data_IF_972198658492
#
_entry.id   IF_972198658492
#
_cell.length_a   1.000
_cell.length_b   1.000
_cell.length_c   1.000
_cell.angle_alpha   90.00
_cell.angle_beta   90.00
_cell.angle_gamma   90.00
#
_symmetry.space_group_name_H-M   'P 1'
#
loop_
_entity.id
_entity.type
_entity.pdbx_description
1 polymer ?
#
# COMPACT_ATOMS: atom_id res chain seq x y z
N UNK A 1 61.96 -52.90 42.74
CA UNK A 1 61.39 -52.06 41.63
C UNK A 1 60.11 -51.37 40.83
N UNK A 2 60.08 -49.84 41.32
CA UNK A 2 58.86 -49.11 40.88
C UNK A 2 58.80 -48.73 39.67
N UNK A 3 57.74 -49.68 39.03
CA UNK A 3 58.17 -48.40 37.06
C UNK A 3 57.12 -47.29 37.49
N UNK A 4 57.70 -46.24 37.34
CA UNK A 4 57.00 -44.80 37.58
C UNK A 4 56.31 -44.89 35.69
N UNK A 5 55.23 -44.80 35.47
CA UNK A 5 54.62 -44.59 34.47
C UNK A 5 54.35 -43.08 34.43
N UNK A 6 55.36 -42.43 33.28
CA UNK A 6 55.26 -41.00 32.96
C UNK A 6 53.98 -40.71 31.74
N UNK A 7 52.88 -40.30 32.50
CA UNK A 7 51.55 -39.47 31.54
C UNK A 7 52.04 -38.42 31.09
N UNK A 8 52.42 -38.51 30.29
CA UNK A 8 52.23 -37.18 29.18
C UNK A 8 51.26 -36.15 28.53
N UNK A 9 50.52 -35.76 29.37
CA UNK A 9 49.59 -34.99 28.75
C UNK A 9 49.56 -34.06 27.77
N UNK A 10 48.88 -34.32 26.50
CA UNK A 10 48.92 -33.59 25.47
C UNK A 10 47.80 -32.31 25.62
N UNK A 11 48.94 -31.37 25.64
CA UNK A 11 47.81 -30.33 25.33
C UNK A 11 47.69 -29.38 24.06
N UNK A 12 46.22 -29.32 23.75
CA UNK A 12 45.93 -29.28 22.44
C UNK A 12 45.59 -28.28 22.61
N UNK A 13 46.47 -27.00 21.96
CA UNK A 13 45.77 -25.87 21.90
C UNK A 13 44.73 -25.27 21.39
N UNK A 14 43.34 -24.85 22.18
CA UNK A 14 42.10 -24.51 22.01
C UNK A 14 42.14 -23.31 21.21
N UNK A 15 41.90 -23.01 19.65
CA UNK A 15 41.78 -22.10 19.36
C UNK A 15 40.54 -21.24 19.47
N UNK A 16 40.57 -20.59 20.75
CA UNK A 16 39.40 -19.72 20.66
C UNK A 16 39.36 -19.00 19.69
N UNK A 17 38.28 -18.88 18.45
CA UNK A 17 37.96 -17.71 17.53
C UNK A 17 37.34 -16.54 18.28
N UNK A 18 38.03 -16.00 18.23
CA UNK A 18 36.87 -14.92 18.99
C UNK A 18 36.08 -13.99 17.56
N UNK A 19 34.68 -14.45 18.19
CA UNK A 19 33.80 -13.65 16.95
C UNK A 19 33.11 -12.65 17.93
N UNK A 20 32.43 -11.64 16.89
CA UNK A 20 31.50 -10.53 17.48
C UNK A 20 30.14 -10.70 16.37
N UNK A 21 29.28 -10.69 17.42
CA UNK A 21 27.49 -10.22 16.42
C UNK A 21 27.51 -8.87 17.01
N UNK A 22 26.90 -8.12 16.17
CA UNK A 22 26.58 -6.56 16.00
C UNK A 22 25.20 -6.97 15.07
N UNK A 23 24.10 -6.11 16.09
CA UNK A 23 23.16 -6.16 15.22
C UNK A 23 22.35 -4.61 15.27
N UNK A 24 22.08 -4.18 14.14
CA UNK A 24 21.42 -2.78 14.35
C UNK A 24 20.44 -2.91 13.80
N UNK A 25 19.31 -1.95 13.94
CA UNK A 25 18.20 -1.23 12.72
C UNK A 25 18.55 -0.21 11.92
N UNK A 26 18.17 -0.17 10.86
CA UNK A 26 18.68 0.18 9.70
C UNK A 26 17.32 1.08 9.59
N UNK A 27 17.28 2.39 8.85
CA UNK A 27 16.37 2.81 7.86
C UNK A 27 16.69 3.70 7.12
N UNK A 28 16.17 3.53 5.52
CA UNK A 28 16.83 4.21 4.59
C UNK A 28 14.92 5.12 3.90
N UNK A 29 15.05 6.03 3.38
CA UNK A 29 13.98 6.77 2.81
C UNK A 29 13.82 7.68 1.72
N UNK A 30 12.83 7.46 0.55
CA UNK A 30 12.69 8.43 -0.65
C UNK A 30 11.66 8.94 -0.53
N UNK A 31 12.21 10.39 -1.05
CA UNK A 31 10.99 11.16 -1.46
C UNK A 31 10.48 10.83 -2.59
N UNK A 32 9.11 10.82 -2.46
CA UNK A 32 8.15 10.79 -3.83
C UNK A 32 7.52 11.81 -4.20
N UNK A 33 7.23 11.57 -5.32
CA UNK A 33 6.31 12.64 -6.16
C UNK A 33 5.01 11.56 -6.42
N UNK A 34 3.99 12.01 -5.95
CA UNK A 34 2.36 11.14 -6.24
C UNK A 34 1.88 11.30 -7.43
N UNK A 35 1.82 9.82 -8.71
CA UNK A 35 1.85 9.95 -9.79
C UNK A 35 0.28 9.27 -10.23
N UNK A 36 -0.68 9.02 -9.15
CA UNK A 36 -2.18 8.66 -9.67
C UNK A 36 -2.93 10.08 -8.36
N UNK A 37 -3.68 10.29 -9.44
CA UNK A 37 -5.56 11.20 -8.86
C UNK A 37 -6.26 9.60 -8.05
N UNK A 38 -6.27 9.43 -6.96
CA UNK A 38 -7.04 8.45 -6.18
C UNK A 38 -8.54 8.91 -6.18
N UNK A 39 -9.58 8.35 -6.57
CA UNK A 39 -10.98 8.90 -5.99
C UNK A 39 -11.83 7.34 -5.75
N UNK A 40 -12.90 7.42 -5.35
CA UNK A 40 -14.18 6.43 -4.96
C UNK A 40 -15.38 7.51 -5.36
N UNK A 41 -16.22 6.33 -6.38
CA UNK A 41 -17.70 6.66 -6.50
C UNK A 41 -18.68 5.58 -6.23
N UNK A 42 -19.38 6.09 -5.40
CA UNK A 42 -20.40 5.52 -4.54
C UNK A 42 -21.74 5.70 -5.52
N UNK A 43 -22.49 4.75 -5.42
CA UNK A 43 -23.92 5.31 -6.07
C UNK A 43 -25.34 4.29 -5.44
N UNK A 44 -26.35 4.72 -4.85
CA UNK A 44 -27.23 4.15 -4.46
C UNK A 44 -29.07 4.19 -4.87
N UNK A 45 -29.11 3.10 -4.54
CA UNK A 45 -30.72 3.20 -5.54
C UNK A 45 -31.47 2.33 -4.39
N UNK A 46 -32.74 3.03 -3.90
CA UNK A 46 -33.83 2.46 -3.47
C UNK A 46 -35.33 2.39 -4.83
N UNK A 47 -35.47 1.55 -5.09
CA UNK A 47 -37.04 1.03 -5.32
C UNK A 47 -38.03 -0.04 -4.80
N UNK A 48 -39.26 -0.17 -4.55
CA UNK A 48 -39.89 -1.35 -5.07
C UNK A 48 -39.45 -2.31 -5.89
N UNK A 49 -39.15 -2.35 -7.08
CA UNK A 49 -39.05 -2.64 -8.34
C UNK A 49 -37.03 -2.79 -7.75
N UNK A 50 -36.85 -4.50 -8.17
CA UNK A 50 -35.84 -4.66 -7.93
C UNK A 50 -34.77 -4.87 -9.42
N UNK A 51 -35.57 -4.72 -10.72
CA UNK A 51 -35.33 -5.11 -11.60
C UNK A 51 -34.73 -3.65 -12.44
N UNK A 52 -35.53 -2.35 -11.50
CA UNK A 52 -35.01 -0.97 -12.31
C UNK A 52 -33.91 -0.41 -11.43
N UNK A 53 -33.55 -0.90 -10.17
CA UNK A 53 -31.97 -1.21 -9.44
C UNK A 53 -31.45 -1.19 -10.68
N UNK A 54 -31.25 -2.74 -11.05
CA UNK A 54 -30.20 -3.14 -11.71
C UNK A 54 -30.31 -2.57 -12.95
N UNK A 55 -31.13 -2.23 -13.73
CA UNK A 55 -31.09 -1.23 -15.28
C UNK A 55 -30.19 -0.30 -14.90
N UNK A 56 -30.85 0.55 -13.69
CA UNK A 56 -30.07 1.82 -13.92
C UNK A 56 -28.47 1.66 -13.29
N UNK A 57 -28.39 1.07 -12.69
CA UNK A 57 -26.58 0.29 -11.99
C UNK A 57 -26.00 0.35 -13.08
N UNK A 58 -26.11 -1.02 -14.25
CA UNK A 58 -26.17 -1.35 -14.98
C UNK A 58 -25.49 -0.56 -16.42
N UNK A 59 -26.23 0.82 -16.25
CA UNK A 59 -25.99 1.96 -17.25
C UNK A 59 -24.54 2.35 -16.50
N UNK A 60 -24.39 2.46 -15.15
CA UNK A 60 -23.41 3.00 -14.76
C UNK A 60 -22.13 2.55 -15.04
N UNK A 61 -22.40 1.20 -14.55
CA UNK A 61 -21.59 0.42 -15.17
C UNK A 61 -20.75 0.11 -16.50
N UNK A 62 -21.73 0.32 -17.41
CA UNK A 62 -21.52 0.19 -18.98
C UNK A 62 -20.84 1.71 -19.56
N UNK A 63 -21.14 2.94 -18.69
CA UNK A 63 -20.42 3.82 -18.63
C UNK A 63 -19.17 4.34 -18.26
N UNK A 64 -18.73 3.71 -17.49
CA UNK A 64 -17.63 2.97 -16.56
C UNK A 64 -16.40 2.22 -17.78
N UNK A 65 -17.66 1.09 -18.27
CA UNK A 65 -16.24 -0.64 -18.87
C UNK A 65 -16.07 0.73 -20.31
N UNK A 66 -17.62 1.64 -20.80
CA UNK A 66 -16.95 2.56 -22.05
C UNK A 66 -16.06 3.59 -22.02
N UNK A 67 -15.55 4.39 -20.56
CA UNK A 67 -14.91 4.90 -20.53
C UNK A 67 -13.14 4.51 -20.04
N UNK A 68 -13.26 3.13 -19.64
CA UNK A 68 -12.07 2.12 -19.20
C UNK A 68 -12.52 0.93 -19.60
N UNK A 69 -12.58 0.60 -21.09
CA UNK A 69 -12.73 -0.70 -21.47
C UNK A 69 -11.42 -1.68 -21.42
N UNK A 70 -10.39 -1.87 -20.46
CA UNK A 70 -9.06 -2.17 -20.40
C UNK A 70 -9.02 -2.10 -19.24
N UNK A 71 -9.73 -1.57 -18.09
CA UNK A 71 -9.55 -1.66 -17.07
C UNK A 71 -8.78 -1.27 -16.28
N UNK A 72 -8.17 0.00 -16.84
CA UNK A 72 -6.90 0.19 -16.14
C UNK A 72 -6.88 1.14 -14.79
N UNK A 73 -7.98 1.67 -14.86
CA UNK A 73 -7.95 3.51 -14.54
C UNK A 73 -9.36 2.81 -13.32
N UNK A 74 -10.63 2.50 -13.48
CA UNK A 74 -11.25 1.89 -12.29
C UNK A 74 -11.46 0.59 -12.02
N UNK A 75 -11.61 0.07 -10.79
CA UNK A 75 -11.67 -1.51 -9.82
C UNK A 75 -12.97 -1.47 -9.42
N UNK A 76 -13.57 -2.27 -9.07
CA UNK A 76 -14.90 -2.57 -8.33
C UNK A 76 -16.09 -2.76 -9.43
N UNK A 77 -17.37 -1.81 -9.77
CA UNK A 77 -17.94 -2.27 -10.54
C UNK A 77 -19.20 -3.66 -10.18
N UNK A 78 -18.93 -4.40 -9.05
CA UNK A 78 -19.72 -5.15 -8.52
C UNK A 78 -20.60 -4.87 -7.38
N UNK A 79 -22.24 -4.90 -7.53
CA UNK A 79 -23.22 -4.26 -6.88
C UNK A 79 -23.97 -5.19 -6.23
N UNK A 80 -24.50 -4.74 -4.95
CA UNK A 80 -24.99 -5.75 -3.94
C UNK A 80 -26.47 -4.70 -4.00
N UNK A 81 -27.46 -6.12 -4.26
CA UNK A 81 -28.81 -5.80 -4.25
C UNK A 81 -29.27 -6.63 -2.49
N UNK A 82 -30.17 -5.81 -1.89
CA UNK A 82 -30.52 -6.14 -0.58
C UNK A 82 -32.35 -5.64 -0.35
N UNK A 83 -32.68 -6.83 0.06
CA UNK A 83 -34.47 -6.20 0.71
C UNK A 83 -34.17 -5.73 1.74
N UNK A 84 -35.15 -4.33 1.56
CA UNK A 84 -35.21 -3.43 2.75
C UNK A 84 -37.06 -3.78 3.58
N UNK A 85 -36.62 -3.68 4.62
CA UNK A 85 -37.91 -3.94 5.61
C UNK A 85 -38.12 -2.51 6.64
N UNK A 86 -39.52 -2.55 7.14
CA UNK A 86 -39.79 -1.57 8.04
C UNK A 86 -40.24 -2.31 9.42
N UNK A 87 -40.10 -1.91 10.41
CA UNK A 87 -40.99 -2.93 11.60
C UNK A 87 -41.85 -1.96 11.89
N UNK A 88 -42.93 -1.77 12.33
CA UNK A 88 -44.39 -0.76 13.12
C UNK A 88 -44.76 -2.02 13.48
N UNK A 89 -44.92 -1.92 14.68
CA UNK A 89 -46.01 -2.46 15.50
C UNK A 89 -45.71 -3.69 16.05
N UNK A 90 -44.34 -4.19 16.26
CA UNK A 90 -44.03 -5.61 16.17
C UNK A 90 -43.28 -6.32 15.00
N UNK A 91 -44.37 -5.92 13.83
CA UNK A 91 -44.50 -6.76 12.69
C UNK A 91 -43.60 -5.94 11.29
N UNK A 92 -43.00 -6.67 10.47
CA UNK A 92 -41.72 -6.64 9.65
C UNK A 92 -42.68 -6.58 8.55
N UNK A 93 -42.62 -5.40 7.48
CA UNK A 93 -43.08 -5.26 6.53
C UNK A 93 -42.35 -4.90 5.48
N UNK A 94 -42.06 -5.69 4.18
CA UNK A 94 -41.39 -5.34 3.01
C UNK A 94 -41.67 -4.23 2.35
N UNK A 95 -40.44 -3.09 2.20
CA UNK A 95 -41.06 -2.12 1.80
C UNK A 95 -40.09 -1.73 0.22
N UNK A 96 -39.44 -2.66 -0.07
CA UNK A 96 -38.73 -2.73 -1.24
C UNK A 96 -37.01 -3.12 -1.35
N UNK A 97 -36.40 -2.65 -2.19
CA UNK A 97 -34.54 -3.15 -2.37
C UNK A 97 -34.34 -1.78 -2.46
N UNK A 98 -32.50 -2.22 -2.02
CA UNK A 98 -31.97 -1.18 -1.72
C UNK A 98 -30.88 -1.89 -2.35
N UNK A 99 -30.12 -0.99 -3.57
CA UNK A 99 -28.76 -1.53 -4.63
C UNK A 99 -27.87 -0.51 -4.43
N UNK A 100 -26.49 -1.08 -3.92
CA UNK A 100 -25.57 -0.09 -3.87
C UNK A 100 -24.21 -0.62 -5.47
N UNK A 101 -23.61 0.20 -5.45
CA UNK A 101 -22.76 0.07 -6.50
C UNK A 101 -21.14 1.00 -6.14
N UNK A 102 -20.56 0.39 -6.45
CA UNK A 102 -19.09 0.89 -6.07
C UNK A 102 -17.72 0.84 -7.14
N UNK A 103 -17.01 1.77 -7.07
CA UNK A 103 -16.15 2.03 -7.76
C UNK A 103 -14.74 2.66 -6.85
N UNK A 104 -13.41 2.06 -7.21
CA UNK A 104 -12.06 2.56 -7.39
C UNK A 104 -11.42 3.31 -7.94
N UNK A 105 -11.18 4.26 -8.11
CA UNK A 105 -10.42 4.55 -9.57
C UNK A 105 -8.82 5.62 -9.30
N UNK A 106 -8.40 5.01 -10.43
CA UNK A 106 -6.69 6.07 -10.68
C UNK A 106 -7.10 6.62 -11.69
N UNK A 107 -6.83 8.28 -11.42
CA UNK A 107 -6.41 8.97 -12.98
C UNK A 107 -4.84 9.47 -13.01
N UNK A 108 -4.27 10.12 -14.68
CA UNK A 108 -3.33 10.05 -14.37
C UNK A 108 -3.67 12.09 -13.89
N UNK A 109 -4.70 12.93 -14.66
CA UNK A 109 -5.03 13.73 -14.18
C UNK A 109 -6.39 14.26 -14.13
N UNK A 110 -6.71 15.40 -13.59
CA UNK A 110 -8.25 15.58 -13.22
C UNK A 110 -9.09 15.62 -14.09
N UNK A 111 -8.87 16.06 -15.61
CA UNK A 111 -9.71 15.98 -16.52
C UNK A 111 -10.26 14.75 -16.85
N UNK A 112 -9.09 13.66 -16.89
CA UNK A 112 -9.83 12.22 -17.09
C UNK A 112 -10.93 11.51 -16.16
N UNK A 113 -11.29 12.23 -14.49
CA UNK A 113 -11.82 12.21 -13.50
C UNK A 113 -12.79 12.96 -13.71
N UNK A 114 -12.86 14.59 -14.30
CA UNK A 114 -14.23 14.84 -14.56
C UNK A 114 -14.72 14.38 -16.10
N UNK A 115 -13.99 13.97 -16.68
CA UNK A 115 -14.59 12.96 -17.97
C UNK A 115 -15.44 11.62 -17.90
N UNK A 116 -15.25 11.05 -16.86
CA UNK A 116 -15.75 9.87 -16.51
C UNK A 116 -16.98 10.46 -15.83
N UNK A 117 -16.93 11.37 -14.83
CA UNK A 117 -17.98 12.00 -13.60
C UNK A 117 -19.31 12.56 -15.45
N UNK A 118 -18.56 13.16 -16.12
CA UNK A 118 -19.70 13.97 -16.94
C UNK A 118 -20.75 12.52 -18.18
N UNK A 119 -19.39 11.69 -18.18
CA UNK A 119 -20.60 10.32 -18.67
C UNK A 119 -21.39 9.77 -17.69
N UNK A 120 -21.08 9.85 -16.42
CA UNK A 120 -21.95 9.07 -15.83
C UNK A 120 -23.06 9.78 -15.37
N UNK A 121 -23.05 11.24 -15.31
CA UNK A 121 -24.02 12.07 -15.23
C UNK A 121 -24.85 11.96 -16.60
N UNK A 122 -24.79 11.85 -17.18
CA UNK A 122 -25.96 11.50 -18.73
C UNK A 122 -26.55 9.80 -18.30
N UNK A 123 -26.21 9.05 -17.84
CA UNK A 123 -27.08 7.93 -18.03
C UNK A 123 -27.35 7.73 -16.74
N UNK A 124 -26.89 8.54 -15.73
CA UNK A 124 -27.70 7.83 -13.92
C UNK A 124 -29.18 8.43 -14.00
N UNK A 125 -30.14 7.53 -13.73
CA UNK A 125 -31.34 7.42 -13.53
C UNK A 125 -31.39 9.21 -12.48
N UNK A 126 -32.40 10.06 -11.81
CA UNK A 126 -32.50 10.48 -11.16
C UNK A 126 -32.50 10.63 -9.89
N UNK A 127 -33.10 8.58 -9.72
CA UNK A 127 -33.30 8.08 -8.56
C UNK A 127 -31.86 7.33 -8.02
N UNK A 128 -30.80 7.60 -8.39
CA UNK A 128 -29.72 6.97 -8.53
C UNK A 128 -28.61 7.99 -7.05
N UNK A 129 -28.61 8.07 -6.26
CA UNK A 129 -28.04 8.71 -6.05
C UNK A 129 -26.45 8.63 -5.55
N UNK A 130 -25.25 9.72 -6.20
CA UNK A 130 -24.33 9.22 -6.54
C UNK A 130 -23.26 10.32 -5.10
N UNK A 131 -22.61 9.44 -4.89
CA UNK A 131 -21.26 10.03 -3.86
C UNK A 131 -19.95 9.94 -4.23
N UNK A 132 -19.35 11.32 -3.97
CA UNK A 132 -17.93 11.04 -4.98
C UNK A 132 -17.09 11.14 -3.59
N UNK A 133 -16.02 10.24 -2.99
CA UNK A 133 -15.21 10.41 -2.19
C UNK A 133 -14.07 11.40 -2.23
N UNK A 134 -12.92 11.54 -1.45
CA UNK A 134 -12.08 13.03 -1.77
C UNK A 134 -11.25 12.23 -2.21
N UNK A 135 -10.88 13.16 -3.83
CA UNK A 135 -9.65 13.21 -4.23
C UNK A 135 -8.37 13.41 -4.07
N UNK A 136 -7.53 12.23 -3.88
CA UNK A 136 -6.25 12.90 -3.25
C UNK A 136 -4.82 12.38 -4.25
N UNK A 137 -3.74 12.54 -4.38
CA UNK A 137 -2.69 12.27 -4.90
C UNK A 137 -2.25 11.36 -4.41
N UNK A 138 -1.74 9.97 -5.15
CA UNK A 138 -1.04 8.87 -4.31
C UNK A 138 -0.50 7.82 -5.42
N UNK A 139 0.56 7.39 -4.88
CA UNK A 139 1.68 6.78 -5.49
C UNK A 139 0.94 5.55 -5.99
N UNK A 140 1.32 5.06 -7.67
CA UNK A 140 0.16 4.02 -8.12
C UNK A 140 1.45 2.76 -7.85
N UNK A 141 0.82 1.48 -8.10
CA UNK A 141 1.59 0.26 -7.43
C UNK A 141 2.48 -0.08 -8.40
N UNK A 142 2.95 0.23 -8.81
CA UNK A 142 3.53 0.04 -10.24
C UNK A 142 5.08 0.96 -9.29
N UNK A 143 4.81 2.23 -9.26
CA UNK A 143 6.27 2.88 -8.63
C UNK A 143 6.14 2.62 -7.40
N UNK A 144 5.09 2.15 -6.69
CA UNK A 144 5.66 1.35 -4.94
C UNK A 144 6.17 0.36 -5.09
N UNK A 145 6.03 -0.05 -6.28
CA UNK A 145 6.66 -2.07 -6.40
C UNK A 145 8.30 -1.27 -6.71
N UNK A 146 8.25 -0.39 -7.34
CA UNK A 146 9.87 0.50 -8.24
C UNK A 146 10.69 0.81 -6.67
N UNK A 147 10.13 1.23 -6.61
CA UNK A 147 10.88 2.15 -4.88
C UNK A 147 10.96 1.27 -3.70
N UNK A 148 10.10 0.16 -3.39
CA UNK A 148 10.09 -0.78 -2.67
C UNK A 148 11.45 -1.39 -2.78
N UNK A 149 12.19 -1.79 -3.98
CA UNK A 149 13.32 -2.26 -4.86
C UNK A 149 14.00 -1.84 -4.53
N UNK A 150 13.97 -0.34 -5.01
CA UNK A 150 15.08 0.36 -4.81
C UNK A 150 15.50 1.14 -3.22
N UNK A 151 14.50 0.95 -2.31
CA UNK A 151 15.30 1.25 -0.68
C UNK A 151 15.68 -0.23 -0.45
N UNK A 152 15.64 -1.26 -0.72
CA UNK A 152 16.10 -2.57 -0.58
C UNK A 152 17.65 -2.48 -1.29
N UNK A 153 17.51 -2.34 -2.31
CA UNK A 153 19.10 -2.31 -2.82
C UNK A 153 20.32 -1.11 -2.51
N UNK A 154 19.59 0.25 -1.57
CA UNK A 154 20.30 0.66 -0.82
C UNK A 154 20.40 0.61 0.45
N UNK A 155 19.56 0.08 1.10
CA UNK A 155 19.62 -0.55 2.42
C UNK A 155 20.85 -1.42 2.42
N UNK A 156 20.62 -2.33 1.62
CA UNK A 156 22.26 -3.39 1.60
C UNK A 156 23.25 -2.99 1.16
N UNK A 157 23.49 -2.03 0.32
CA UNK A 157 24.65 -0.85 0.60
C UNK A 157 25.26 -0.16 1.92
N UNK A 158 24.49 0.35 2.22
CA UNK A 158 24.24 0.66 3.52
C UNK A 158 24.87 -0.44 4.59
N UNK A 159 24.38 -1.21 4.62
CA UNK A 159 24.66 -2.20 5.65
C UNK A 159 26.08 -2.71 5.09
N UNK A 160 26.56 -2.93 4.00
CA UNK A 160 27.78 -3.42 3.92
C UNK A 160 28.32 -2.64 3.96
N UNK A 161 28.71 -1.21 3.57
CA UNK A 161 29.63 0.05 3.99
C UNK A 161 29.77 0.02 5.38
N UNK A 162 28.72 0.15 6.26
CA UNK A 162 28.69 -0.10 7.97
C UNK A 162 29.53 -1.63 8.14
N UNK A 163 29.20 -2.79 7.79
CA UNK A 163 30.41 -3.96 8.06
C UNK A 163 31.63 -3.74 7.71
N UNK A 164 32.01 -3.06 6.95
CA UNK A 164 33.59 -1.94 6.15
C UNK A 164 34.03 -1.22 7.68
N UNK A 165 33.00 -0.20 7.93
CA UNK A 165 32.99 0.61 9.14
C UNK A 165 33.35 -0.15 10.24
N UNK A 166 32.71 -0.97 10.28
CA UNK A 166 32.96 -2.12 11.78
C UNK A 166 34.16 -2.98 11.72
N UNK A 167 34.71 -3.30 10.33
CA UNK A 167 35.92 -3.55 10.28
C UNK A 167 37.39 -2.98 10.80
N UNK A 168 36.92 -1.86 10.34
CA UNK A 168 38.16 -0.40 10.67
C UNK A 168 38.10 -0.37 11.98
N UNK A 169 36.62 -0.07 12.78
CA UNK A 169 36.82 0.12 14.04
C UNK A 169 37.48 -0.72 15.49
N UNK A 170 36.75 -2.09 14.89
CA UNK A 170 37.06 -3.01 15.57
C UNK A 170 38.24 -4.31 15.12
N UNK A 171 39.26 -3.64 14.03
CA UNK A 171 40.20 -4.52 13.85
C UNK A 171 39.92 -6.20 13.56
N UNK A 172 39.03 -6.51 13.23
CA UNK A 172 38.41 -7.61 13.34
C UNK A 172 37.69 -7.42 11.11
N UNK A 173 37.25 -8.85 10.76
CA UNK A 173 36.86 -8.84 9.33
C UNK A 173 35.54 -8.58 9.86
N UNK A 174 34.68 -7.52 9.12
CA UNK A 174 33.14 -8.01 9.69
C UNK A 174 32.44 -8.02 8.29
N UNK A 175 31.48 -9.03 8.35
CA UNK A 175 31.07 -9.10 7.06
C UNK A 175 28.82 -8.81 7.39
N UNK A 176 27.88 -8.53 6.59
CA UNK A 176 26.56 -8.86 6.83
C UNK A 176 26.51 -10.20 6.93
N UNK A 177 25.53 -10.84 7.84
CA UNK A 177 25.21 -12.08 8.26
C UNK A 177 23.98 -11.95 7.16
N UNK A 178 23.21 -11.45 7.70
CA UNK A 178 21.74 -11.49 8.06
C UNK A 178 21.07 -9.88 7.84
N UNK A 179 20.11 -9.73 6.39
CA UNK A 179 19.38 -8.84 6.63
C UNK A 179 17.61 -9.43 6.98
N UNK A 180 16.82 -8.58 8.06
CA UNK A 180 16.07 -9.00 7.73
C UNK A 180 14.95 -7.51 7.84
N UNK A 181 14.19 -7.62 6.72
CA UNK A 181 13.60 -6.58 5.83
C UNK A 181 12.07 -6.34 6.71
N UNK A 182 12.02 -4.85 7.41
CA UNK A 182 10.72 -4.87 8.02
C UNK A 182 9.44 -4.53 7.13
N UNK A 183 8.33 -4.16 7.95
CA UNK A 183 7.18 -3.32 6.80
C UNK A 183 7.65 -2.20 6.21
N UNK A 184 7.49 -1.55 4.95
CA UNK A 184 7.79 -0.40 4.60
C UNK A 184 6.18 1.22 5.11
N UNK A 185 6.99 1.78 5.98
CA UNK A 185 5.85 2.64 6.45
C UNK A 185 5.43 2.99 4.77
N UNK A 186 3.94 3.16 4.63
CA UNK A 186 3.33 3.49 3.45
C UNK A 186 3.17 4.98 4.19
N UNK A 187 3.42 6.14 3.29
CA UNK A 187 2.67 7.85 3.82
C UNK A 187 1.04 7.27 3.94
N UNK A 188 0.38 7.94 4.78
CA UNK A 188 -0.81 8.03 4.58
C UNK A 188 -1.62 9.24 4.30
N UNK A 189 -2.43 8.96 2.76
CA UNK A 189 -2.93 10.31 2.25
C UNK A 189 -3.69 11.00 3.45
N UNK A 190 -3.32 12.58 3.73
CA UNK A 190 -3.75 13.20 4.41
C UNK A 190 -5.20 13.62 3.59
N UNK A 191 -6.00 12.80 4.39
CA UNK A 191 -7.54 13.57 3.73
C UNK A 191 -7.72 14.96 4.35
N UNK A 192 -7.82 16.02 3.70
CA UNK A 192 -8.67 17.25 3.63
C UNK A 192 -9.83 16.96 3.11
N UNK A 193 -10.84 17.35 4.14
CA UNK A 193 -12.34 17.62 4.36
C UNK A 193 -12.98 18.55 2.83
N UNK A 194 -13.14 18.29 1.92
CA UNK A 194 -13.57 18.88 0.65
C UNK A 194 -15.11 19.71 0.67
N UNK A 195 -14.81 20.36 1.49
CA UNK A 195 -16.54 21.27 1.40
C UNK A 195 -17.43 20.89 -0.19
N UNK A 196 -18.42 20.19 0.00
CA UNK A 196 -19.22 20.16 -0.83
C UNK A 196 -19.62 21.28 -1.50
N UNK A 197 -19.61 21.91 -2.51
CA UNK A 197 -20.10 22.63 -3.30
C UNK A 197 -20.83 22.26 -4.42
N UNK A 198 -22.29 22.42 -4.37
CA UNK A 198 -23.21 21.65 -5.51
C UNK A 198 -23.15 23.03 -6.25
N UNK A 199 -22.66 22.80 -7.73
CA UNK A 199 -22.07 24.01 -9.13
C UNK A 199 -21.75 23.14 -10.08
N UNK A 200 -22.14 23.41 -11.21
CA UNK A 200 -21.57 22.52 -12.24
C UNK A 200 -20.40 22.48 -12.92
N UNK A 201 -19.52 23.20 -12.10
CA UNK A 201 -18.25 23.16 -12.18
C UNK A 201 -17.12 22.49 -12.14
N UNK A 202 -16.69 21.55 -13.00
CA UNK A 202 -15.51 20.64 -13.13
C UNK A 202 -14.96 20.51 -11.48
N UNK A 203 -14.31 19.59 -11.00
CA UNK A 203 -14.16 19.24 -9.61
C UNK A 203 -12.39 19.76 -9.96
N UNK A 204 -11.88 20.92 -9.37
CA UNK A 204 -10.40 20.99 -9.10
C UNK A 204 -9.25 20.14 -8.40
N UNK A 205 -8.37 20.24 -9.55
CA UNK A 205 -7.49 18.73 -9.13
C UNK A 205 -6.34 19.38 -7.70
N UNK A 206 -6.38 18.17 -6.55
CA UNK A 206 -5.75 18.72 -5.11
C UNK A 206 -4.52 18.92 -5.25
N UNK A 207 -4.05 19.49 -4.17
CA UNK A 207 -2.61 20.14 -4.01
C UNK A 207 -1.83 18.57 -4.45
N UNK A 208 -0.79 18.78 -5.16
CA UNK A 208 0.01 17.81 -5.02
C UNK A 208 1.63 17.67 -3.86
N UNK A 209 1.65 17.22 -3.10
CA UNK A 209 3.20 17.34 -2.23
C UNK A 209 4.06 16.07 -2.60
N UNK A 210 5.01 16.02 -2.45
CA UNK A 210 6.23 15.17 -1.93
C UNK A 210 5.80 14.03 -0.85
N UNK A 211 5.55 12.83 -0.83
CA UNK A 211 5.82 11.57 0.37
C UNK A 211 6.93 11.31 0.72
N UNK A 212 7.26 11.04 1.53
CA UNK A 212 7.93 10.14 1.97
C UNK A 212 7.90 8.70 2.47
N UNK A 213 8.75 7.73 1.28
CA UNK A 213 8.36 6.15 1.80
C UNK A 213 9.90 5.23 2.43
N UNK A 214 9.51 5.26 3.56
CA UNK A 214 10.85 4.00 4.64
C UNK A 214 10.69 3.13 4.31
N UNK A 215 12.09 2.24 4.69
CA UNK A 215 11.85 0.95 5.00
C UNK A 215 13.24 0.61 5.76
N UNK A 216 12.52 -0.01 6.80
CA UNK A 216 13.31 -0.33 7.89
C UNK A 216 14.29 -1.65 7.94
N UNK A 217 15.03 -2.00 8.49
CA UNK A 217 15.57 -3.83 8.75
C UNK A 217 16.63 -3.81 10.03
N UNK A 218 16.34 -4.85 10.47
CA UNK A 218 17.26 -5.55 11.42
C UNK A 218 18.17 -5.85 10.86
N UNK A 219 19.41 -5.59 10.57
CA UNK A 219 20.61 -6.32 10.15
C UNK A 219 21.53 -6.93 10.90
N UNK A 220 22.10 -7.86 11.05
CA UNK A 220 23.22 -8.78 12.06
C UNK A 220 24.31 -8.81 11.01
N UNK A 221 25.76 -8.64 11.67
CA UNK A 221 27.10 -8.59 11.88
C UNK A 221 27.70 -9.47 11.95
N UNK A 222 28.49 -10.15 11.56
CA UNK A 222 29.32 -11.57 12.01
C UNK A 222 31.03 -10.62 12.25
N UNK A 223 31.76 -10.50 13.49
CA UNK A 223 33.14 -9.94 12.84
C UNK A 223 33.85 -11.23 13.51
N UNK A 224 35.11 -11.35 12.53
CA UNK A 224 36.06 -12.45 13.47
C UNK A 224 37.38 -12.18 12.83
N UNK A 225 38.25 -12.95 13.54
CA UNK A 225 39.92 -12.28 13.35
C UNK A 225 40.38 -12.97 11.56
N UNK A 226 40.74 -12.11 10.73
CA UNK A 226 41.04 -12.76 9.48
C UNK A 226 42.01 -14.09 9.69
N UNK A 227 41.46 -15.26 8.80
CA UNK A 227 42.42 -16.51 9.45
C UNK A 227 43.79 -15.85 8.25
N UNK A 228 44.82 -16.21 8.54
CA UNK A 228 45.80 -15.61 7.06
C UNK A 228 46.11 -16.60 6.18
#
# INVERSE_FOLDING_TARGET
MRKITLVTALFLPLWVHATMNITTNEQVSQSLKPDVLQGSLSFEEQSKNSTTIKEHLNLIVAAVKGFDPKGEFCQGGGYHLSPRYSYKDQKQEFIGYSGNLNFGCEFKAIEEYNTLIAKIDKVSAPSVRKSEGALSWGVSEKTQKMVKQSLRVELLRSAKAQAEAFSKETALECAVESVNFGGIAQPHPVMMKAMMMADSVGTESPIQRDEESSLDATVSYICSKRVP
#
